data_IF_666690272304
#
_entry.id   IF_666690272304
#
_cell.length_a   1.000
_cell.length_b   1.000
_cell.length_c   1.000
_cell.angle_alpha   90.00
_cell.angle_beta   90.00
_cell.angle_gamma   90.00
#
_symmetry.space_group_name_H-M   'P 1'
#
loop_
_entity.id
_entity.type
_entity.pdbx_description
1 polymer ?
#
# COMPACT_ATOMS: atom_id res chain seq x y z
N UNK A 1 -5.99 -4.95 -19.42
CA UNK A 1 -4.87 -4.48 -20.85
C UNK A 1 -3.75 -3.49 -20.09
N UNK A 2 -3.70 -2.47 -19.86
CA UNK A 2 -2.13 -1.91 -19.58
C UNK A 2 -0.93 -2.84 -18.95
N UNK A 3 -1.23 -3.20 -17.45
CA UNK A 3 -0.46 -4.29 -17.34
C UNK A 3 -0.01 -5.82 -18.40
N UNK A 4 -0.30 -6.25 -19.04
CA UNK A 4 0.23 -6.72 -20.19
C UNK A 4 0.90 -6.28 -21.10
N UNK A 5 1.15 -4.98 -21.82
CA UNK A 5 1.42 -4.28 -22.48
C UNK A 5 2.91 -3.79 -21.60
N UNK A 6 2.81 -3.38 -20.46
CA UNK A 6 3.80 -3.06 -19.65
C UNK A 6 5.13 -4.38 -19.31
N UNK A 7 4.19 -4.89 -18.97
CA UNK A 7 5.03 -6.71 -19.24
C UNK A 7 5.86 -7.31 -20.41
N UNK A 8 5.20 -7.01 -21.34
CA UNK A 8 5.83 -7.02 -22.86
C UNK A 8 7.11 -5.99 -22.93
N UNK A 9 6.92 -4.80 -22.96
CA UNK A 9 7.81 -3.63 -22.68
C UNK A 9 9.01 -4.17 -21.91
N UNK A 10 8.51 -4.57 -20.53
CA UNK A 10 9.62 -4.97 -19.70
C UNK A 10 10.40 -6.16 -19.85
N UNK A 11 9.50 -7.10 -20.64
CA UNK A 11 10.63 -7.99 -21.12
C UNK A 11 11.53 -7.82 -22.50
N UNK A 12 11.13 -6.86 -23.25
CA UNK A 12 11.88 -6.55 -24.15
C UNK A 12 13.71 -5.61 -23.36
N UNK A 13 12.94 -4.85 -22.62
CA UNK A 13 13.51 -3.86 -22.14
C UNK A 13 14.65 -5.04 -21.27
N UNK A 14 14.83 -5.64 -20.47
CA UNK A 14 15.13 -6.61 -20.02
C UNK A 14 16.75 -7.79 -21.04
N UNK A 15 15.80 -7.74 -22.62
CA UNK A 15 16.54 -8.41 -23.28
C UNK A 15 17.72 -7.37 -24.03
N UNK A 16 17.25 -6.15 -24.07
CA UNK A 16 17.99 -4.91 -24.11
C UNK A 16 19.01 -4.57 -23.40
N UNK A 17 18.81 -4.51 -21.66
CA UNK A 17 20.03 -4.71 -20.49
C UNK A 17 20.52 -5.78 -20.16
N UNK A 18 20.89 -6.74 -21.22
CA UNK A 18 20.90 -8.00 -20.81
C UNK A 18 22.61 -7.88 -20.39
N UNK A 19 23.10 -6.63 -20.56
CA UNK A 19 24.51 -6.56 -20.05
C UNK A 19 24.38 -5.60 -19.27
N UNK A 20 23.64 -5.12 -18.37
CA UNK A 20 23.59 -3.93 -17.14
C UNK A 20 22.76 -4.70 -16.33
N UNK A 21 23.86 -5.46 -14.85
CA UNK A 21 22.74 -5.98 -13.78
C UNK A 21 22.07 -5.10 -13.06
N UNK A 22 22.57 -4.13 -12.91
CA UNK A 22 21.81 -3.03 -11.89
C UNK A 22 20.60 -2.43 -12.89
N UNK A 23 20.30 -2.01 -13.47
CA UNK A 23 19.41 -2.14 -14.80
C UNK A 23 18.42 -3.51 -14.70
N UNK A 24 18.85 -4.44 -14.49
CA UNK A 24 18.43 -5.89 -14.53
C UNK A 24 17.59 -5.92 -13.65
N UNK A 25 18.41 -5.10 -12.24
CA UNK A 25 17.40 -6.31 -11.39
C UNK A 25 16.08 -4.99 -10.94
N UNK A 26 16.11 -3.33 -11.21
CA UNK A 26 14.70 -2.73 -11.34
C UNK A 26 14.29 -3.43 -12.23
N UNK A 27 14.27 -3.57 -13.79
CA UNK A 27 13.55 -4.40 -14.36
C UNK A 27 12.49 -5.95 -14.12
N UNK A 28 13.59 -6.75 -13.33
CA UNK A 28 12.93 -7.64 -12.69
C UNK A 28 12.13 -7.50 -11.64
N UNK A 29 12.61 -6.95 -10.43
CA UNK A 29 11.63 -6.46 -9.64
C UNK A 29 9.88 -5.77 -10.12
N UNK A 30 10.67 -4.73 -11.14
CA UNK A 30 8.78 -4.33 -12.04
C UNK A 30 8.26 -5.39 -12.34
N UNK A 31 8.90 -6.47 -13.13
CA UNK A 31 8.18 -7.60 -13.41
C UNK A 31 7.53 -8.54 -12.81
N UNK A 32 8.29 -9.14 -11.29
CA UNK A 32 7.91 -9.82 -10.48
C UNK A 32 6.80 -9.64 -9.70
N UNK A 33 6.87 -8.18 -9.42
CA UNK A 33 5.56 -7.40 -8.88
C UNK A 33 4.21 -7.80 -9.49
N UNK A 34 4.36 -7.41 -10.90
CA UNK A 34 2.80 -7.41 -11.63
C UNK A 34 2.97 -8.96 -11.67
N UNK A 35 3.59 -9.93 -11.80
CA UNK A 35 3.38 -11.39 -11.72
C UNK A 35 2.56 -12.21 -10.27
N UNK A 36 3.39 -11.32 -8.88
CA UNK A 36 2.54 -11.44 -8.07
C UNK A 36 1.58 -11.00 -7.43
N UNK A 37 1.50 -9.90 -8.29
CA UNK A 37 0.32 -9.45 -8.07
C UNK A 37 -1.78 -9.72 -8.50
N UNK A 38 -0.89 -10.42 -10.11
CA UNK A 38 -1.97 -10.89 -11.07
C UNK A 38 -2.01 -12.78 -10.33
N UNK A 39 -1.50 -12.56 -9.06
CA UNK A 39 -1.57 -13.79 -8.69
C UNK A 39 -2.22 -13.81 -7.37
N UNK A 40 -2.82 -12.42 -6.80
CA UNK A 40 -3.23 -12.44 -5.69
C UNK A 40 -1.85 -12.84 -4.43
N UNK A 41 -0.56 -12.40 -4.60
CA UNK A 41 0.69 -12.55 -3.71
C UNK A 41 1.34 -11.28 -3.91
N UNK A 42 2.15 -11.13 -2.73
CA UNK A 42 3.22 -9.98 -2.65
C UNK A 42 4.46 -10.15 -3.22
N UNK A 43 5.05 -9.27 -3.44
CA UNK A 43 6.98 -9.51 -3.76
C UNK A 43 7.52 -9.36 -2.04
N UNK A 44 8.35 -10.21 -1.99
CA UNK A 44 9.13 -11.01 -0.67
C UNK A 44 10.03 -9.83 -0.23
N UNK A 45 10.00 -8.90 -0.64
CA UNK A 45 11.02 -7.51 -0.80
C UNK A 45 10.52 -6.45 -1.14
N UNK A 46 10.64 -5.12 0.05
CA UNK A 46 10.27 -4.23 -0.71
C UNK A 46 11.05 -3.66 -1.80
N UNK A 47 9.88 -3.17 -3.11
CA UNK A 47 10.35 -2.86 -4.48
C UNK A 47 12.31 -1.70 -4.28
N UNK A 48 13.18 -1.70 -5.25
CA UNK A 48 13.62 -1.53 -5.33
C UNK A 48 13.31 0.35 -5.61
N UNK A 49 13.99 1.66 -6.01
CA UNK A 49 13.79 2.53 -6.27
C UNK A 49 13.77 2.57 -7.96
N UNK A 50 12.79 2.58 -8.78
CA UNK A 50 12.94 2.06 -9.61
C UNK A 50 13.48 3.30 -10.67
N UNK A 51 13.55 5.37 -10.53
CA UNK A 51 13.77 5.39 -11.30
C UNK A 51 14.94 5.82 -10.92
N UNK A 52 15.89 6.38 -12.57
CA UNK A 52 17.14 6.46 -12.58
C UNK A 52 17.17 8.00 -12.99
N UNK A 53 18.73 8.38 -11.83
CA UNK A 53 19.19 9.61 -11.52
C UNK A 53 19.36 10.10 -13.73
N UNK A 54 19.49 11.81 -13.09
CA UNK A 54 19.75 12.52 -14.59
C UNK A 54 21.19 11.67 -15.06
N UNK A 55 21.93 11.51 -13.81
CA UNK A 55 23.65 11.22 -13.93
C UNK A 55 23.63 9.46 -15.11
N UNK A 56 22.81 8.78 -14.36
CA UNK A 56 22.57 6.83 -14.99
C UNK A 56 21.99 7.72 -16.45
N UNK A 57 21.36 8.25 -16.58
CA UNK A 57 20.53 8.21 -17.84
C UNK A 57 21.62 9.15 -19.45
N UNK A 58 22.02 10.30 -18.51
CA UNK A 58 23.44 10.88 -19.50
C UNK A 58 24.45 9.74 -19.79
N UNK A 59 24.59 8.61 -19.17
CA UNK A 59 25.82 8.15 -19.17
C UNK A 59 25.25 6.78 -19.54
N UNK A 60 24.05 6.53 -20.26
CA UNK A 60 22.95 5.66 -20.91
C UNK A 60 21.59 6.04 -21.83
N UNK A 61 21.73 6.68 -22.66
CA UNK A 61 20.63 6.87 -22.99
C UNK A 61 19.39 6.37 -23.37
N UNK A 62 19.54 4.85 -23.51
CA UNK A 62 18.62 3.78 -23.74
C UNK A 62 17.93 3.45 -22.59
N UNK A 63 18.37 4.41 -20.89
CA UNK A 63 17.91 4.31 -19.95
C UNK A 63 16.66 5.27 -19.93
N UNK A 64 16.63 6.18 -20.89
CA UNK A 64 15.05 7.28 -20.98
C UNK A 64 14.06 6.56 -20.97
N UNK A 65 13.76 5.94 -22.43
CA UNK A 65 12.26 5.05 -22.68
C UNK A 65 12.37 4.25 -21.64
N UNK A 66 13.10 3.74 -20.69
CA UNK A 66 12.96 2.67 -19.51
C UNK A 66 12.34 3.47 -18.58
N UNK A 67 12.61 4.87 -18.44
CA UNK A 67 12.75 5.38 -16.80
C UNK A 67 10.85 5.96 -17.19
N UNK A 68 10.62 6.12 -18.49
CA UNK A 68 9.33 6.94 -18.83
C UNK A 68 8.56 5.67 -18.43
N UNK A 69 8.55 4.24 -18.96
CA UNK A 69 8.14 3.19 -18.56
C UNK A 69 7.67 3.26 -17.32
N UNK A 70 9.12 3.42 -16.38
CA UNK A 70 9.09 2.68 -14.79
C UNK A 70 8.46 3.90 -13.96
N UNK A 71 8.32 5.29 -14.56
CA UNK A 71 7.55 6.13 -13.75
C UNK A 71 5.99 6.13 -14.10
N UNK A 72 5.21 4.88 -14.74
CA UNK A 72 3.88 4.99 -15.06
C UNK A 72 3.45 3.45 -14.35
N UNK A 73 4.96 2.63 -13.48
CA UNK A 73 4.41 1.63 -12.98
C UNK A 73 3.32 1.57 -11.60
N UNK A 74 3.58 2.73 -10.90
CA UNK A 74 2.89 3.08 -9.70
C UNK A 74 0.95 3.20 -10.04
N UNK A 75 0.54 3.45 -11.64
CA UNK A 75 -0.63 3.75 -11.99
C UNK A 75 -0.91 2.38 -12.82
N UNK A 76 0.20 2.24 -13.17
CA UNK A 76 -0.20 0.39 -13.77
C UNK A 76 -0.99 -0.43 -12.42
N UNK A 77 -0.41 -0.25 -11.31
CA UNK A 77 -0.82 -1.06 -10.12
C UNK A 77 -1.84 -0.85 -10.09
N UNK A 78 -2.11 0.10 -9.89
CA UNK A 78 -3.49 1.02 -9.18
C UNK A 78 -4.37 0.45 -10.14
N UNK A 79 -4.74 1.07 -11.50
CA UNK A 79 -5.61 0.24 -12.74
C UNK A 79 -5.99 -0.41 -13.08
N UNK A 80 -4.70 -1.78 -12.61
CA UNK A 80 -4.88 -3.04 -13.06
C UNK A 80 -5.51 -3.77 -11.82
N UNK A 81 -5.05 -3.69 -10.59
CA UNK A 81 -4.97 -3.82 -9.36
C UNK A 81 -5.91 -3.86 -8.05
N UNK A 82 -6.23 -2.51 -8.39
CA UNK A 82 -6.34 -1.29 -7.23
C UNK A 82 -5.54 -1.33 -6.03
N UNK A 83 -4.38 -1.23 -6.18
CA UNK A 83 -3.53 -0.98 -5.06
C UNK A 83 -3.01 0.15 -5.13
N UNK A 84 -2.62 0.86 -4.34
CA UNK A 84 -2.30 2.52 -3.87
C UNK A 84 -1.50 1.97 -2.74
N UNK A 85 -1.36 1.44 -2.14
CA UNK A 85 -0.09 0.53 -0.92
C UNK A 85 0.03 -0.54 -1.60
N UNK A 86 1.21 -0.66 -1.92
CA UNK A 86 2.12 -1.97 -2.13
C UNK A 86 2.82 -2.33 -0.72
N UNK A 87 2.29 -3.21 -0.70
CA UNK A 87 3.00 -4.38 0.48
C UNK A 87 4.07 -5.03 0.04
N UNK A 88 4.67 -5.49 1.17
CA UNK A 88 5.61 -7.04 0.63
C UNK A 88 5.45 -7.87 1.86
N UNK A 89 5.94 -9.06 1.76
CA UNK A 89 5.84 -10.03 2.86
C UNK A 89 6.65 -9.97 3.66
N UNK A 90 8.10 -9.28 3.63
CA UNK A 90 8.65 -8.70 5.06
C UNK A 90 7.81 -7.88 5.79
N UNK A 91 7.93 -6.80 5.54
CA UNK A 91 6.91 -5.72 6.12
C UNK A 91 5.33 -6.59 6.50
N UNK A 92 4.56 -7.08 6.15
CA UNK A 92 3.36 -8.03 6.54
C UNK A 92 4.01 -8.47 8.07
N UNK A 93 4.97 -9.63 7.93
CA UNK A 93 5.52 -10.33 8.81
C UNK A 93 5.67 -9.34 9.86
N UNK A 94 6.71 -8.15 9.82
CA UNK A 94 6.77 -7.32 11.01
C UNK A 94 4.90 -6.91 11.33
N UNK A 95 4.47 -6.14 10.90
CA UNK A 95 2.83 -5.84 10.72
C UNK A 95 2.42 -7.12 11.81
N UNK A 96 2.40 -8.49 11.24
CA UNK A 96 1.59 -9.52 12.14
C UNK A 96 2.10 -9.57 13.61
N UNK A 97 3.62 -9.73 13.36
CA UNK A 97 4.28 -9.58 14.64
C UNK A 97 3.80 -8.62 15.73
N UNK A 98 3.74 -7.14 15.07
CA UNK A 98 2.99 -6.29 15.95
C UNK A 98 1.41 -6.66 16.56
N UNK A 99 0.53 -6.96 15.73
CA UNK A 99 -0.42 -7.52 15.92
C UNK A 99 -0.81 -8.99 17.00
N UNK A 100 0.31 -9.94 16.86
CA UNK A 100 0.65 -10.93 17.72
C UNK A 100 -0.92 -11.61 18.22
N UNK A 101 -1.35 -12.25 17.53
CA UNK A 101 -3.07 -12.76 17.12
C UNK A 101 -4.45 -11.99 17.97
N UNK A 102 -4.13 -10.69 18.16
CA UNK A 102 -5.31 -9.80 18.60
C UNK A 102 -6.01 -9.32 17.44
N UNK A 103 -7.23 -8.95 17.66
CA UNK A 103 -8.82 -8.86 16.82
C UNK A 103 -8.17 -7.55 15.84
N UNK A 104 -8.31 -7.76 14.61
CA UNK A 104 -7.91 -6.71 13.69
C UNK A 104 -9.39 -5.92 12.86
N UNK A 105 -9.46 -4.59 13.04
CA UNK A 105 -10.42 -3.95 12.09
C UNK A 105 -9.84 -2.82 11.33
N UNK A 106 -9.45 -3.72 9.96
CA UNK A 106 -9.30 -2.60 8.90
C UNK A 106 -10.19 -2.26 8.44
N UNK A 107 -10.09 -0.58 8.39
CA UNK A 107 -10.72 0.41 8.04
C UNK A 107 -10.39 0.97 6.55
N UNK A 108 -11.07 1.56 5.53
CA UNK A 108 -10.31 1.54 4.57
C UNK A 108 -9.89 0.77 3.74
N UNK A 109 -10.22 -0.37 4.03
CA UNK A 109 -9.53 -1.47 3.33
C UNK A 109 -8.86 -1.54 1.82
N UNK A 110 -9.71 -1.07 0.61
CA UNK A 110 -9.56 -1.05 -0.81
C UNK A 110 -9.99 -2.55 -0.57
N UNK A 111 -9.03 -2.99 -1.26
CA UNK A 111 -9.62 -4.65 -2.12
C UNK A 111 -8.78 -5.79 -1.32
N UNK A 112 -8.41 -4.72 -0.01
CA UNK A 112 -8.48 -5.72 1.21
C UNK A 112 -6.99 -6.43 0.99
N UNK A 113 -5.62 -6.08 0.34
CA UNK A 113 -4.53 -6.55 0.15
C UNK A 113 -3.71 -6.78 1.49
N UNK A 114 -4.02 -6.12 2.24
CA UNK A 114 -3.33 -6.48 3.86
C UNK A 114 -3.83 -7.14 4.76
N UNK A 115 -5.86 -6.94 4.69
CA UNK A 115 -6.31 -8.40 5.05
C UNK A 115 -6.22 -9.80 4.81
N UNK A 116 -5.98 -9.56 3.40
CA UNK A 116 -6.19 -11.22 2.82
C UNK A 116 -5.08 -11.69 3.30
N UNK A 117 -3.46 -11.16 3.58
CA UNK A 117 -2.50 -11.16 4.16
C UNK A 117 -2.36 -11.63 5.29
N UNK A 118 -3.14 -10.89 6.18
CA UNK A 118 -3.10 -11.11 7.31
C UNK A 118 -3.93 -12.39 7.77
N UNK A 119 -4.60 -12.52 7.35
CA UNK A 119 -5.91 -14.10 7.39
C UNK A 119 -5.28 -15.22 7.17
N UNK A 120 -4.53 -15.21 6.01
CA UNK A 120 -3.18 -16.27 5.63
C UNK A 120 -2.30 -16.60 7.15
N UNK A 121 -2.01 -15.74 7.37
CA UNK A 121 -1.11 -15.64 8.26
C UNK A 121 -1.63 -16.12 9.71
N UNK A 122 -2.61 -16.59 9.63
CA UNK A 122 -4.01 -17.04 10.71
C UNK A 122 -4.59 -16.36 12.02
N UNK A 123 -4.78 -14.93 11.63
CA UNK A 123 -5.52 -13.68 12.42
C UNK A 123 -6.47 -13.46 12.20
N UNK A 124 -7.37 -12.92 12.96
CA UNK A 124 -8.86 -12.61 13.11
C UNK A 124 -8.96 -11.41 12.69
N UNK A 125 -9.14 -11.04 11.23
CA UNK A 125 -9.22 -9.53 10.45
C UNK A 125 -10.68 -9.18 10.13
N UNK A 126 -11.06 -8.40 10.60
CA UNK A 126 -12.69 -7.64 9.81
C UNK A 126 -11.68 -6.61 9.10
N UNK A 127 -12.50 -6.39 7.48
CA UNK A 127 -11.37 -5.95 6.55
C UNK A 127 -13.10 -5.44 6.04
N UNK A 128 -12.92 -3.61 6.09
CA UNK A 128 -14.19 -2.52 5.84
C UNK A 128 -13.82 -1.54 4.59
N UNK A 129 -14.56 -0.92 4.09
CA UNK A 129 -14.26 0.01 2.69
C UNK A 129 -15.83 0.03 2.58
N UNK A 130 -16.01 1.82 1.94
CA UNK A 130 -17.08 2.08 1.42
C UNK A 130 -17.41 1.61 0.01
N UNK A 131 -16.13 1.77 -0.22
CA UNK A 131 -15.90 1.30 -2.22
C UNK A 131 -16.34 2.70 -2.93
N UNK A 132 -16.37 4.21 -2.52
CA UNK A 132 -16.82 5.17 -3.21
C UNK A 132 -15.55 5.65 -4.50
N UNK A 133 -14.02 4.36 -4.40
CA UNK A 133 -13.25 4.49 -5.28
C UNK A 133 -13.59 3.77 -6.89
N UNK A 134 -14.57 2.59 -6.32
CA UNK A 134 -15.04 1.94 -7.47
C UNK A 134 -15.21 2.86 -8.85
N UNK A 135 -15.15 3.14 -10.06
CA UNK A 135 -15.20 3.63 -11.48
C UNK A 135 -14.98 4.75 -11.44
N UNK A 136 -13.73 5.22 -10.50
CA UNK A 136 -12.34 5.75 -11.04
C UNK A 136 -11.75 5.46 -11.94
N UNK A 137 -10.55 5.73 -11.41
CA UNK A 137 -9.10 4.80 -12.77
C UNK A 137 -9.08 2.79 -12.84
N UNK A 138 -9.54 2.90 -11.75
CA UNK A 138 -9.68 1.09 -11.68
C UNK A 138 -10.49 0.74 -12.82
N UNK A 139 -10.12 -0.49 -13.56
CA UNK A 139 -10.43 -1.53 -14.88
C UNK A 139 -11.05 -2.65 -14.15
N UNK A 140 -10.34 -3.35 -13.00
CA UNK A 140 -10.56 -4.69 -12.69
C UNK A 140 -10.33 -4.24 -10.61
N UNK A 141 -11.64 -4.50 -10.28
CA UNK A 141 -11.43 -4.07 -8.81
C UNK A 141 -11.70 -5.71 -7.70
N UNK A 142 -10.67 -6.76 -8.30
CA UNK A 142 -10.87 -7.97 -7.80
C UNK A 142 -10.32 -7.59 -6.45
N UNK A 143 -11.43 -7.89 -5.49
CA UNK A 143 -10.85 -8.23 -4.10
C UNK A 143 -10.21 -9.57 -3.59
N UNK A 144 -8.90 -9.04 -2.66
CA UNK A 144 -7.97 -10.10 -2.62
C UNK A 144 -8.68 -11.45 -1.47
N UNK A 145 -9.96 -10.56 -0.72
CA UNK A 145 -10.38 -11.01 0.12
C UNK A 145 -11.83 -10.55 0.50
N UNK A 146 -12.50 -10.98 1.15
CA UNK A 146 -14.17 -10.81 1.72
C UNK A 146 -13.77 -9.13 2.70
N UNK A 147 -14.26 -8.36 1.92
CA UNK A 147 -14.62 -6.97 2.62
C UNK A 147 -15.64 -6.63 2.43
N UNK A 148 -16.15 -5.97 3.93
CA UNK A 148 -17.71 -5.47 3.87
C UNK A 148 -17.85 -4.63 3.33
N UNK A 149 -18.58 -4.19 3.00
CA UNK A 149 -19.24 -2.43 2.15
C UNK A 149 -19.65 -1.74 3.49
N UNK A 150 -19.08 -1.42 4.33
CA UNK A 150 -19.18 -0.48 5.56
C UNK A 150 -18.68 0.78 5.62
N UNK A 151 -19.15 1.39 6.17
CA UNK A 151 -18.80 3.31 6.14
C UNK A 151 -17.81 3.05 7.82
N UNK A 152 -16.43 3.99 7.91
CA UNK A 152 -15.53 3.48 8.31
C UNK A 152 -15.93 3.86 9.99
N UNK A 153 -17.00 4.99 10.30
CA UNK A 153 -17.10 5.46 11.56
C UNK A 153 -18.07 4.42 12.07
N UNK A 154 -19.33 3.48 11.59
CA UNK A 154 -20.29 2.71 12.04
C UNK A 154 -19.38 1.62 11.91
N UNK A 155 -18.52 0.89 10.99
CA UNK A 155 -17.77 -0.69 11.32
C UNK A 155 -16.94 0.00 13.19
N UNK A 156 -16.14 0.98 13.12
CA UNK A 156 -15.63 1.54 14.58
C UNK A 156 -16.51 1.41 15.43
N UNK A 157 -17.69 1.80 15.73
CA UNK A 157 -19.17 1.86 16.79
C UNK A 157 -19.23 0.21 17.02
N UNK A 158 -19.77 -0.64 15.47
CA UNK A 158 -20.06 -1.76 15.89
C UNK A 158 -19.45 -2.88 15.77
N UNK A 159 -18.24 -2.98 15.53
CA UNK A 159 -17.25 -4.33 15.54
C UNK A 159 -16.45 -4.43 16.55
N UNK A 160 -15.98 -5.67 17.26
CA UNK A 160 -14.91 -5.81 18.12
C UNK A 160 -13.77 -5.94 17.59
N UNK A 161 -12.68 -5.18 18.31
CA UNK A 161 -11.30 -5.27 17.80
C UNK A 161 -10.58 -4.90 18.98
N UNK A 162 -9.02 -5.27 18.76
CA UNK A 162 -8.67 -4.33 19.51
C UNK A 162 -6.86 -3.95 19.32
N UNK A 163 -6.95 -3.82 17.78
CA UNK A 163 -6.69 -3.38 16.81
C UNK A 163 -7.13 -2.50 15.99
N UNK A 164 -7.30 -1.29 15.71
CA UNK A 164 -7.46 -0.37 14.18
C UNK A 164 -6.09 -0.25 13.33
N UNK A 165 -6.90 -0.84 12.19
CA UNK A 165 -5.65 -0.38 11.05
C UNK A 165 -6.50 0.68 9.84
N UNK A 166 -6.12 1.92 9.92
CA UNK A 166 -6.60 2.69 8.83
C UNK A 166 -5.46 2.89 7.77
N UNK A 167 -5.88 2.29 6.69
CA UNK A 167 -4.73 1.99 5.43
C UNK A 167 -5.30 3.01 3.98
N UNK A 168 -4.74 3.59 4.46
CA UNK A 168 -4.85 5.17 3.15
C UNK A 168 -5.61 5.72 2.84
N UNK A 169 -6.24 6.37 4.28
CA UNK A 169 -7.37 7.56 3.69
C UNK A 169 -7.39 8.27 2.74
N UNK A 170 -8.49 8.78 1.61
CA UNK A 170 -8.38 9.95 1.35
C UNK A 170 -7.66 11.07 1.77
N UNK A 171 -7.01 11.94 1.20
CA UNK A 171 -6.97 13.38 2.01
C UNK A 171 -7.71 14.35 1.28
N UNK A 172 -8.90 14.25 0.78
CA UNK A 172 -10.01 15.19 0.24
C UNK A 172 -11.04 14.93 1.29
N UNK A 173 -11.36 13.90 2.27
CA UNK A 173 -12.02 14.53 3.73
C UNK A 173 -11.33 14.00 4.81
N UNK A 174 -12.19 14.46 5.70
CA UNK A 174 -12.45 14.67 7.32
C UNK A 174 -12.34 12.83 7.98
N UNK A 175 -12.85 11.94 7.49
CA UNK A 175 -13.25 10.98 7.73
C UNK A 175 -11.92 10.21 8.84
N UNK A 176 -11.07 10.14 8.30
CA UNK A 176 -10.01 10.09 9.34
C UNK A 176 -9.79 10.78 10.87
N UNK A 177 -10.09 11.87 10.92
CA UNK A 177 -10.01 12.46 12.06
C UNK A 177 -11.11 12.17 12.98
N UNK A 178 -12.51 11.97 12.20
CA UNK A 178 -13.81 11.63 12.76
C UNK A 178 -13.70 10.28 13.59
N UNK A 179 -12.49 9.58 12.41
CA UNK A 179 -12.34 7.97 13.15
C UNK A 179 -11.56 8.26 14.63
N UNK A 180 -10.81 9.09 14.67
CA UNK A 180 -9.52 9.21 15.85
C UNK A 180 -10.88 9.86 17.11
N UNK A 181 -11.35 10.71 16.80
CA UNK A 181 -12.19 11.31 17.91
C UNK A 181 -13.30 10.27 18.47
N UNK A 182 -13.86 9.63 17.30
CA UNK A 182 -14.70 8.41 17.81
C UNK A 182 -13.94 7.36 18.67
N UNK A 183 -12.72 6.80 18.53
CA UNK A 183 -12.33 5.66 19.03
C UNK A 183 -11.46 6.50 20.56
N UNK A 184 -11.47 7.57 20.50
CA UNK A 184 -11.12 9.13 21.95
C UNK A 184 -12.34 8.70 22.80
N UNK A 185 -13.60 8.75 22.22
CA UNK A 185 -14.67 9.01 23.13
C UNK A 185 -15.27 8.10 23.37
N UNK A 186 -15.14 6.72 22.55
CA UNK A 186 -15.17 5.07 23.31
C UNK A 186 -13.93 4.83 24.34
N UNK A 187 -12.95 5.60 24.54
CA UNK A 187 -12.09 5.35 25.78
C UNK A 187 -11.74 4.09 24.86
N UNK A 188 -10.92 3.69 23.58
CA UNK A 188 -10.51 2.71 22.78
C UNK A 188 -9.39 2.93 23.30
N UNK A 189 -8.29 2.00 23.81
CA UNK A 189 -7.62 0.96 24.29
C UNK A 189 -6.22 0.83 24.06
N UNK A 190 -6.46 -0.07 22.78
CA UNK A 190 -5.69 -1.02 22.10
C UNK A 190 -4.84 0.35 21.27
N UNK A 191 -4.21 -0.99 20.61
CA UNK A 191 -3.19 0.25 19.34
C UNK A 191 -4.05 0.77 17.76
N UNK A 192 -4.18 1.77 17.40
CA UNK A 192 -4.58 2.87 16.03
C UNK A 192 -3.26 2.80 15.22
N UNK A 193 -3.82 1.87 14.59
CA UNK A 193 -2.23 1.74 13.45
C UNK A 193 -2.96 2.68 12.00
N UNK A 194 -2.16 3.74 11.69
CA UNK A 194 -2.36 4.47 10.49
C UNK A 194 -1.00 4.31 9.49
N UNK A 195 -1.44 3.99 8.15
CA UNK A 195 -0.60 3.45 7.11
C UNK A 195 -0.64 5.24 6.44
N UNK A 196 -0.20 5.69 5.85
CA UNK A 196 -0.06 7.14 5.24
C UNK A 196 1.20 8.40 5.05
N UNK A 197 1.06 8.73 4.18
CA UNK A 197 2.55 9.62 3.67
C UNK A 197 1.56 11.36 4.99
N UNK A 198 2.43 11.70 5.69
CA UNK A 198 2.21 12.86 6.79
C UNK A 198 2.49 13.64 5.46
N UNK A 199 1.42 14.76 6.06
CA UNK A 199 1.11 15.72 5.04
C UNK A 199 1.72 15.78 3.54
N UNK A 200 1.43 14.35 2.76
CA UNK A 200 1.26 14.34 1.95
C UNK A 200 0.15 13.49 0.60
N UNK A 201 0.04 13.00 -0.04
CA UNK A 201 -1.16 12.55 -0.70
C UNK A 201 -2.05 11.52 0.14
N UNK A 202 -2.21 11.30 1.42
CA UNK A 202 -2.99 10.78 2.24
C UNK A 202 -3.69 11.18 3.58
N UNK A 203 -5.08 10.59 4.29
CA UNK A 203 -5.22 11.39 5.42
C UNK A 203 -5.29 13.15 5.25
N UNK A 204 -6.78 13.64 6.48
CA UNK A 204 -6.48 15.08 6.25
C UNK A 204 -5.94 16.04 6.72
N UNK A 205 -5.61 16.91 6.29
CA UNK A 205 -4.40 18.09 7.10
C UNK A 205 -4.72 17.63 8.37
N UNK A 206 -6.11 18.29 8.85
CA UNK A 206 -6.55 18.23 10.56
C UNK A 206 -6.01 16.72 10.97
N UNK A 207 -6.19 15.68 10.04
CA UNK A 207 -5.38 14.60 11.23
C UNK A 207 -3.82 14.99 11.39
N UNK A 208 -3.31 14.81 10.28
CA UNK A 208 -1.86 15.17 10.59
C UNK A 208 -1.17 16.04 11.46
N UNK A 209 -2.06 17.21 11.33
CA UNK A 209 -1.76 18.19 12.24
C UNK A 209 -1.89 17.61 14.09
N UNK A 210 -3.00 17.43 14.26
CA UNK A 210 -3.56 17.18 15.73
C UNK A 210 -3.59 15.42 16.08
N UNK A 211 -3.16 14.65 15.18
CA UNK A 211 -2.76 13.39 15.89
C UNK A 211 -1.50 13.29 16.42
N UNK A 212 -1.45 12.66 17.73
CA UNK A 212 -0.21 12.33 18.22
C UNK A 212 0.42 10.59 17.81
N UNK A 213 1.30 11.07 17.29
CA UNK A 213 1.86 10.14 16.52
C UNK A 213 2.93 9.46 16.68
N UNK A 214 3.71 8.05 17.06
CA UNK A 214 4.93 7.53 17.24
C UNK A 214 4.92 6.69 15.93
N UNK A 215 6.62 7.00 15.70
CA UNK A 215 7.19 6.40 14.46
C UNK A 215 7.62 5.09 14.79
N UNK A 216 7.04 3.81 14.95
CA UNK A 216 7.37 2.95 15.44
C UNK A 216 8.71 1.84 14.40
N UNK A 217 9.91 1.98 14.52
CA UNK A 217 10.80 1.59 13.98
C UNK A 217 10.52 -0.10 13.00
N UNK A 218 10.06 -0.99 13.78
CA UNK A 218 9.54 -2.37 13.76
C UNK A 218 8.66 -2.21 12.59
N UNK A 219 7.83 -1.56 12.81
CA UNK A 219 6.60 -1.61 11.64
C UNK A 219 7.06 -0.73 10.28
N UNK A 220 8.19 0.04 10.64
CA UNK A 220 8.67 0.72 8.82
C UNK A 220 10.22 0.53 9.18
N UNK A 221 10.74 -1.00 9.35
CA UNK A 221 11.93 -1.72 8.57
C UNK A 221 11.89 -2.28 7.51
N UNK A 222 10.94 -2.58 6.89
CA UNK A 222 10.60 -3.04 5.85
C UNK A 222 9.44 -2.49 4.85
N UNK A 223 8.85 -1.43 5.53
CA UNK A 223 8.23 -0.51 4.62
C UNK A 223 8.77 0.84 4.06
N UNK A 224 8.98 0.87 2.82
CA UNK A 224 9.60 1.45 2.07
C UNK A 224 8.74 2.19 1.14
N UNK A 225 9.15 3.61 0.58
CA UNK A 225 8.44 4.55 -0.47
C UNK A 225 8.42 3.91 -1.17
N UNK A 226 7.03 3.78 -1.97
CA UNK A 226 7.06 3.40 -3.57
C UNK A 226 6.79 4.73 -4.28
N UNK A 227 7.23 4.88 -5.15
CA UNK A 227 6.90 5.73 -6.28
C UNK A 227 7.89 7.10 -5.67
N UNK A 228 6.58 8.75 -5.64
CA UNK A 228 7.21 9.58 -4.81
C UNK A 228 6.39 9.73 -3.97
N UNK A 229 5.55 8.38 -3.47
CA UNK A 229 4.78 8.86 -2.23
C UNK A 229 5.47 8.15 -0.90
N UNK A 230 5.86 8.84 -0.11
CA UNK A 230 6.79 8.73 1.04
C UNK A 230 5.52 7.61 1.97
N UNK A 231 4.93 6.95 2.02
CA UNK A 231 4.08 6.46 3.05
C UNK A 231 4.79 6.01 4.40
N UNK A 232 4.47 6.10 5.33
CA UNK A 232 5.29 5.63 6.64
C UNK A 232 3.68 4.48 7.40
N UNK A 233 4.66 3.97 8.34
CA UNK A 233 3.34 3.24 9.48
C UNK A 233 2.96 4.35 10.94
N UNK A 234 2.36 4.91 11.22
CA UNK A 234 2.32 5.21 12.49
C UNK A 234 1.07 4.62 13.50
N UNK A 235 2.07 4.45 14.76
CA UNK A 235 0.71 4.53 15.93
C UNK A 235 0.20 5.61 16.11
N UNK A 236 -1.12 5.95 16.56
CA UNK A 236 -2.02 7.33 17.08
C UNK A 236 -2.51 7.48 18.82
N UNK A 237 -2.22 8.14 19.05
CA UNK A 237 -2.16 8.22 20.34
C UNK A 237 -3.56 8.90 20.64
#
# INVERSE_FOLDING_TARGET
MLQMTMKIKLEQYAQQFSDSPDTLVKINAARKTLQSLAQHTLPDHPLPQLSFSSQDILSDLRLMPLDDLLSEFRQTIIKSFGVWHLPNKLWLSDLNQFIDGRRVLEIMAGNGVISSQLRLSGNNVIATDNFDWHGQDIQHPDLWTEVSCLDALKAIKTMAYDVVILSWAPDTDETDWQVLQTLRALHFNGDFIVIGEKNGATNSQLFWQNAKLLHPKKLNQYHQPFDFISDQVWLVQ
#
